data_IF_419526298990
#
_entry.id   IF_419526298990
#
_cell.length_a   1.000
_cell.length_b   1.000
_cell.length_c   1.000
_cell.angle_alpha   90.00
_cell.angle_beta   90.00
_cell.angle_gamma   90.00
#
_symmetry.space_group_name_H-M   'P 1'
#
loop_
_entity.id
_entity.type
_entity.pdbx_description
1 polymer ?
#
# COMPACT_ATOMS: atom_id res chain seq x y z
N UNK A 1 8.69 -14.47 -16.51
CA UNK A 1 7.45 -14.12 -17.78
C UNK A 1 8.34 -12.51 -18.37
N UNK A 2 8.07 -11.57 -17.95
CA UNK A 2 8.88 -10.62 -18.39
C UNK A 2 10.27 -10.31 -18.42
N UNK A 3 11.30 -11.27 -18.15
CA UNK A 3 12.43 -12.27 -18.38
C UNK A 3 12.41 -12.78 -19.48
N UNK A 4 11.25 -13.34 -19.69
CA UNK A 4 11.31 -14.52 -21.03
C UNK A 4 10.99 -13.87 -22.25
N UNK A 5 10.54 -12.84 -21.96
CA UNK A 5 9.99 -11.40 -23.15
C UNK A 5 11.03 -10.64 -23.45
N UNK A 6 12.45 -10.53 -22.87
CA UNK A 6 13.68 -9.62 -22.53
C UNK A 6 14.71 -10.48 -23.40
N UNK A 7 14.61 -12.06 -23.23
CA UNK A 7 15.48 -13.08 -24.25
C UNK A 7 14.75 -13.51 -25.50
N UNK A 8 14.06 -13.33 -25.77
CA UNK A 8 13.42 -12.62 -27.11
C UNK A 8 13.90 -11.54 -28.22
N UNK A 9 14.40 -11.83 -28.72
CA UNK A 9 14.97 -11.08 -29.68
C UNK A 9 13.69 -9.23 -30.43
N UNK A 10 12.68 -9.10 -29.28
CA UNK A 10 11.82 -8.49 -29.91
C UNK A 10 11.72 -6.85 -29.53
N UNK A 11 12.94 -6.66 -28.77
CA UNK A 11 13.71 -5.16 -28.42
C UNK A 11 13.61 -4.40 -29.80
N UNK A 12 14.30 -5.11 -31.17
CA UNK A 12 14.39 -3.94 -32.19
C UNK A 12 13.06 -3.74 -33.06
N UNK A 13 12.22 -4.54 -32.77
CA UNK A 13 11.21 -4.25 -33.81
C UNK A 13 10.14 -3.02 -32.97
N UNK A 14 10.05 -3.14 -31.86
CA UNK A 14 9.02 -2.14 -30.52
C UNK A 14 9.41 -1.34 -29.94
N UNK A 15 10.05 -0.21 -30.53
CA UNK A 15 10.30 1.06 -29.86
C UNK A 15 9.66 1.24 -28.62
N UNK A 16 10.21 2.21 -27.45
CA UNK A 16 9.89 2.29 -26.32
C UNK A 16 8.31 2.48 -25.44
N UNK A 17 7.75 2.80 -26.32
CA UNK A 17 6.50 2.95 -25.85
C UNK A 17 5.62 1.51 -25.80
N UNK A 18 6.08 0.15 -26.50
CA UNK A 18 5.40 -0.90 -26.73
C UNK A 18 5.82 -2.01 -25.31
N UNK A 19 7.24 -1.22 -24.52
CA UNK A 19 7.45 -1.90 -23.53
C UNK A 19 7.12 -1.22 -22.54
N UNK A 20 6.38 -0.10 -22.80
CA UNK A 20 5.90 1.21 -21.31
C UNK A 20 4.37 -0.22 -21.50
N UNK A 21 3.62 -0.20 -22.54
CA UNK A 21 2.52 -0.47 -22.92
C UNK A 21 2.44 -2.12 -22.29
N UNK A 22 3.10 -2.79 -22.33
CA UNK A 22 3.32 -4.11 -21.60
C UNK A 22 3.21 -4.21 -19.95
N UNK A 23 3.92 -3.30 -19.79
CA UNK A 23 4.68 -3.10 -18.47
C UNK A 23 3.39 -2.79 -17.54
N UNK A 24 3.00 -1.84 -18.32
CA UNK A 24 0.74 -1.35 -17.58
C UNK A 24 0.77 -2.42 -17.66
N UNK A 25 0.18 -3.37 -18.54
CA UNK A 25 -0.86 -4.38 -19.00
C UNK A 25 -0.55 -5.44 -17.75
N UNK A 26 1.30 -5.78 -17.62
CA UNK A 26 1.00 -6.63 -16.65
C UNK A 26 1.31 -6.27 -14.93
N UNK A 27 1.11 -5.09 -14.99
CA UNK A 27 1.02 -4.11 -13.60
C UNK A 27 -0.33 -4.25 -13.68
N UNK A 28 -1.30 -4.22 -14.42
CA UNK A 28 -2.89 -4.08 -14.67
C UNK A 28 -3.01 -5.66 -13.81
N UNK A 29 -3.88 -5.56 -12.77
CA UNK A 29 -4.04 -6.82 -11.91
C UNK A 29 -5.07 -7.75 -12.75
N UNK A 30 -4.45 -8.69 -13.56
CA UNK A 30 -5.88 -9.39 -14.06
C UNK A 30 -6.73 -10.01 -13.71
N UNK A 31 -6.53 -9.95 -11.55
CA UNK A 31 -7.50 -10.05 -11.14
C UNK A 31 -8.14 -9.35 -9.80
N UNK A 32 -9.31 -9.60 -9.46
CA UNK A 32 -9.23 -8.11 -8.13
C UNK A 32 -8.73 -9.03 -6.60
N UNK A 33 -8.25 -9.90 -6.99
CA UNK A 33 -7.01 -10.07 -5.50
C UNK A 33 -7.46 -8.95 -4.63
N UNK A 34 -6.44 -8.14 -4.95
CA UNK A 34 -5.50 -6.88 -4.41
C UNK A 34 -6.71 -6.34 -3.80
N UNK A 35 -8.02 -5.94 -4.31
CA UNK A 35 -9.53 -5.12 -4.03
C UNK A 35 -9.69 -6.19 -3.72
N UNK A 36 -10.24 -7.30 -3.05
CA UNK A 36 -10.77 -8.12 -2.40
C UNK A 36 -9.65 -8.21 -1.04
N UNK A 37 -8.21 -8.36 -0.98
CA UNK A 37 -7.32 -8.42 0.31
C UNK A 37 -7.56 -6.61 0.91
N UNK A 38 -7.73 -5.98 0.46
CA UNK A 38 -8.35 -4.64 0.74
C UNK A 38 -9.50 -4.50 1.42
N UNK A 39 -10.65 -4.91 1.00
CA UNK A 39 -11.99 -4.86 1.48
C UNK A 39 -11.66 -5.80 2.57
N UNK A 40 -11.24 -6.93 2.81
CA UNK A 40 -10.63 -7.78 3.77
C UNK A 40 -10.59 -7.05 4.96
N UNK A 41 -9.39 -6.51 4.80
CA UNK A 41 -8.82 -6.03 5.71
C UNK A 41 -9.30 -4.82 6.22
N UNK A 42 -9.82 -4.24 5.59
CA UNK A 42 -11.32 -2.65 5.22
C UNK A 42 -12.24 -3.78 6.66
N UNK A 43 -12.92 -4.86 6.42
CA UNK A 43 -13.48 -5.58 7.12
C UNK A 43 -13.39 -5.79 8.53
N UNK A 44 -11.93 -6.05 8.62
CA UNK A 44 -11.55 -6.26 10.00
C UNK A 44 -11.03 -5.44 10.59
N UNK A 45 -10.47 -4.07 10.16
CA UNK A 45 -11.01 -2.96 10.74
C UNK A 45 -11.83 -1.90 11.75
N UNK A 46 -13.30 -1.98 9.96
CA UNK A 46 -14.25 -1.44 10.39
C UNK A 46 -15.75 -2.43 10.95
N UNK A 47 -15.07 -2.58 12.51
CA UNK A 47 -16.06 -3.47 13.30
C UNK A 47 -17.09 -2.48 14.06
N UNK A 48 -18.09 -3.53 14.30
CA UNK A 48 -19.62 -2.69 14.97
C UNK A 48 -19.27 -1.83 16.04
N UNK A 49 -18.82 -1.51 16.95
CA UNK A 49 -17.85 -1.00 17.86
C UNK A 49 -16.72 0.20 17.35
N UNK A 50 -16.26 0.25 16.26
CA UNK A 50 -15.97 1.16 15.63
C UNK A 50 -16.58 2.00 14.63
N UNK A 51 -17.63 1.48 14.50
CA UNK A 51 -18.92 2.21 13.60
C UNK A 51 -18.41 3.98 13.17
N UNK A 52 -18.58 4.02 14.20
CA UNK A 52 -18.42 5.46 14.35
C UNK A 52 -16.57 6.59 13.70
N UNK A 53 -15.75 5.22 13.03
CA UNK A 53 -14.44 6.27 13.24
C UNK A 53 -15.00 7.17 11.98
N UNK A 54 -13.95 8.20 11.63
CA UNK A 54 -13.96 8.97 10.13
C UNK A 54 -13.02 8.34 9.29
N UNK A 55 -13.58 8.75 8.39
CA UNK A 55 -12.97 7.72 6.69
C UNK A 55 -11.30 8.36 6.72
N UNK A 56 -10.62 9.69 7.29
CA UNK A 56 -9.67 9.33 6.82
C UNK A 56 -8.98 8.78 8.49
N UNK A 57 -9.15 8.68 9.11
CA UNK A 57 -8.64 7.63 10.64
C UNK A 57 -8.79 6.47 9.91
N UNK A 58 -9.98 6.07 9.26
CA UNK A 58 -9.69 4.76 8.21
C UNK A 58 -9.08 4.40 7.58
N UNK A 59 -8.71 5.20 6.54
CA UNK A 59 -7.85 4.87 5.52
C UNK A 59 -6.23 4.87 6.26
N UNK A 60 -6.06 6.00 7.46
CA UNK A 60 -4.57 5.50 8.06
C UNK A 60 -4.31 4.00 8.58
N UNK A 61 -5.66 3.37 9.23
CA UNK A 61 -5.32 2.40 9.39
C UNK A 61 -5.20 1.32 8.30
N UNK A 62 -5.75 1.25 7.31
CA UNK A 62 -6.44 0.31 6.60
C UNK A 62 -4.87 0.27 5.77
N UNK A 63 -4.16 1.38 5.38
CA UNK A 63 -2.84 1.57 5.15
C UNK A 63 -1.58 0.77 5.65
N UNK A 64 -1.80 0.68 7.25
CA UNK A 64 -0.89 0.29 8.60
C UNK A 64 -1.40 -1.39 8.59
N UNK A 65 -2.36 -1.63 8.43
CA UNK A 65 -2.94 -3.04 8.55
C UNK A 65 -2.27 -3.73 7.15
N UNK A 66 -2.42 -3.45 5.59
CA UNK A 66 -2.03 -3.61 4.31
C UNK A 66 -0.62 -3.47 4.39
N UNK A 67 0.38 -3.05 5.26
CA UNK A 67 1.40 -2.65 4.84
C UNK A 67 2.12 -3.08 6.05
N UNK A 68 1.94 -4.15 6.92
CA UNK A 68 1.86 -4.59 8.51
C UNK A 68 3.38 -5.58 8.35
N UNK A 69 3.95 -5.88 7.48
CA UNK A 69 5.26 -6.21 7.10
C UNK A 69 5.96 -5.19 7.30
N UNK A 70 5.61 -3.61 6.58
CA UNK A 70 6.52 -2.32 6.71
C UNK A 70 6.36 -1.91 8.54
N UNK A 71 5.08 -2.66 9.21
CA UNK A 71 4.82 -1.42 9.92
C UNK A 71 5.53 -2.09 11.49
N UNK A 72 6.02 -3.46 11.23
CA UNK A 72 6.58 -4.22 11.92
C UNK A 72 7.81 -4.00 12.33
N UNK A 73 8.94 -3.59 11.63
CA UNK A 73 10.10 -3.15 11.19
C UNK A 73 10.28 -1.50 11.84
N UNK A 74 9.20 -0.74 12.05
CA UNK A 74 9.45 0.60 12.61
C UNK A 74 9.97 0.32 14.13
N UNK A 75 10.53 1.45 14.28
CA UNK A 75 10.75 1.83 15.72
C UNK A 75 9.67 2.43 16.49
N UNK A 76 9.40 2.05 17.26
CA UNK A 76 7.99 2.66 18.50
C UNK A 76 8.48 3.96 19.47
N UNK A 77 9.50 3.41 19.38
CA UNK A 77 9.99 4.12 20.87
C UNK A 77 10.50 6.23 20.04
N UNK A 78 10.82 5.47 19.11
CA UNK A 78 11.35 7.17 18.53
C UNK A 78 9.95 7.70 18.02
N UNK A 79 8.89 6.99 17.73
CA UNK A 79 7.46 7.35 17.31
C UNK A 79 6.71 8.07 18.19
N UNK A 80 7.19 7.24 19.66
CA UNK A 80 6.42 8.00 21.02
C UNK A 80 7.23 9.19 21.66
N UNK A 81 7.84 8.92 21.71
CA UNK A 81 9.23 10.30 21.77
C UNK A 81 9.07 11.61 21.15
N UNK A 82 8.98 11.53 19.77
CA UNK A 82 8.57 12.45 18.62
C UNK A 82 7.28 12.73 18.73
N UNK A 83 6.57 11.95 19.21
CA UNK A 83 5.13 12.45 19.48
C UNK A 83 4.70 13.12 20.76
N UNK A 84 5.45 12.99 21.61
CA UNK A 84 5.71 13.39 23.30
C UNK A 84 6.23 14.65 23.09
N UNK A 85 6.97 14.80 22.11
CA UNK A 85 7.58 16.40 22.24
C UNK A 85 6.80 17.07 21.29
N UNK A 86 5.88 16.59 20.29
CA UNK A 86 4.78 17.48 19.79
C UNK A 86 3.78 17.85 20.27
N UNK A 87 3.16 17.00 21.37
CA UNK A 87 1.89 17.06 21.85
C UNK A 87 2.77 18.16 23.27
N UNK A 88 3.73 18.07 24.05
CA UNK A 88 4.35 18.94 24.90
C UNK A 88 4.17 20.62 24.51
N UNK A 89 4.32 20.57 23.26
CA UNK A 89 4.82 22.26 22.94
C UNK A 89 3.14 22.36 23.04
N UNK A 90 1.68 21.80 23.44
CA UNK A 90 0.32 22.51 23.94
C UNK A 90 0.42 22.87 25.35
N UNK A 91 1.60 23.96 25.36
CA UNK A 91 0.89 24.92 26.55
C UNK A 91 -0.47 24.74 27.26
N UNK A 92 -0.57 24.33 28.65
CA UNK A 92 -2.24 24.80 29.02
C UNK A 92 -2.19 26.32 29.04
#
# INVERSE_FOLDING_TARGET
MLQKIIESDLQDVFHPYISIALRMFLCCPASNCSAERSFSALKRIKTYLRSSTKDDRLNDLAILNIESELTVNINYDDIINKFSELKARRKM
#
